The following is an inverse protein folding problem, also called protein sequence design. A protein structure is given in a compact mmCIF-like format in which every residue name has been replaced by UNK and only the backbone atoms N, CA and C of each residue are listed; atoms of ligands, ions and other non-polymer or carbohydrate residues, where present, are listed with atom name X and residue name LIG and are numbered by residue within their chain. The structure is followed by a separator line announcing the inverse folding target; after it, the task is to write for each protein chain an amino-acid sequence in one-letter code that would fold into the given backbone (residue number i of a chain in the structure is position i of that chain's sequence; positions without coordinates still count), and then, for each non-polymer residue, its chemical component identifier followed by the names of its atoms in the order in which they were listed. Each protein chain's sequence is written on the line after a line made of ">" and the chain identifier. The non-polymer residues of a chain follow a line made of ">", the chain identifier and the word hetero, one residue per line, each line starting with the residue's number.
data_IF_982557829729
#
_entry.id   IF_982557829729
#
_cell.length_a   1.000
_cell.length_b   1.000
_cell.length_c   1.000
_cell.angle_alpha   90.00
_cell.angle_beta   90.00
_cell.angle_gamma   90.00
#
_symmetry.space_group_name_H-M   'P 1'
#
loop_
_entity.id
_entity.type
_entity.pdbx_description
1 polymer ?
#
# COMPACT_ATOMS: atom_id res chain seq x y z
N UNK A 1 -16.33 -1.07 -17.74
CA UNK A 1 -16.08 -1.38 -19.11
C UNK A 1 -14.90 -1.91 -18.52
N UNK A 2 -14.53 -3.77 -18.39
CA UNK A 2 -13.33 -4.76 -17.41
C UNK A 2 -12.65 -4.65 -18.98
N UNK A 3 -11.20 -4.12 -18.28
CA UNK A 3 -10.42 -4.12 -19.20
C UNK A 3 -9.71 -5.78 -19.14
N UNK A 4 -9.93 -6.52 -20.29
CA UNK A 4 -9.57 -7.59 -20.41
C UNK A 4 -8.08 -7.49 -19.77
N UNK A 5 -7.58 -8.15 -18.31
CA UNK A 5 -5.88 -8.33 -18.46
C UNK A 5 -5.39 -9.27 -19.35
N UNK A 6 -4.46 -8.71 -19.89
CA UNK A 6 -3.51 -9.18 -21.15
C UNK A 6 -3.17 -10.72 -20.57
N UNK A 7 -2.58 -11.87 -21.05
CA UNK A 7 -2.49 -13.04 -20.67
C UNK A 7 -1.16 -12.93 -20.02
N UNK A 8 -0.15 -12.02 -20.35
CA UNK A 8 0.98 -11.43 -19.73
C UNK A 8 0.58 -10.94 -18.32
N UNK A 9 -0.19 -10.12 -17.85
CA UNK A 9 -0.71 -10.03 -16.33
C UNK A 9 -1.49 -10.52 -15.83
N UNK A 10 -2.25 -11.54 -16.25
CA UNK A 10 -2.74 -12.90 -16.14
C UNK A 10 -1.48 -13.50 -15.16
N UNK A 11 -1.21 -14.17 -16.21
CA UNK A 11 0.53 -14.93 -15.86
C UNK A 11 1.47 -14.38 -14.40
N UNK A 12 1.92 -13.08 -14.66
CA UNK A 12 2.43 -12.20 -13.63
C UNK A 12 1.59 -12.03 -12.25
N UNK A 13 -0.03 -11.95 -12.06
CA UNK A 13 -0.35 -11.94 -11.00
C UNK A 13 -0.22 -14.04 -10.36
N UNK A 14 -0.74 -14.70 -11.54
CA UNK A 14 -0.23 -16.01 -10.76
C UNK A 14 0.31 -16.35 -10.51
N UNK A 15 1.92 -16.01 -11.17
CA UNK A 15 3.41 -16.45 -10.36
C UNK A 15 3.52 -15.57 -9.45
N UNK A 16 3.04 -14.33 -9.13
CA UNK A 16 3.13 -13.18 -7.87
C UNK A 16 2.59 -13.89 -6.77
N UNK A 17 1.66 -14.57 -6.87
CA UNK A 17 0.68 -15.14 -5.92
C UNK A 17 1.04 -16.62 -5.54
N UNK A 18 1.82 -17.31 -6.16
CA UNK A 18 2.17 -18.36 -6.31
C UNK A 18 3.38 -18.32 -5.46
N UNK A 19 4.06 -17.58 -5.59
CA UNK A 19 5.49 -17.20 -4.66
C UNK A 19 5.44 -16.62 -2.79
N UNK A 20 4.10 -15.99 -3.32
CA UNK A 20 3.79 -15.12 -1.65
C UNK A 20 3.17 -16.18 -0.90
N UNK A 21 2.44 -16.81 -1.78
CA UNK A 21 1.58 -18.29 -1.33
C UNK A 21 2.61 -19.43 -0.22
N UNK A 22 3.87 -19.36 -1.30
CA UNK A 22 4.75 -20.54 -0.85
C UNK A 22 5.65 -20.10 0.39
N UNK A 23 6.12 -18.83 0.32
CA UNK A 23 6.70 -17.97 0.90
C UNK A 23 6.24 -17.56 2.62
N UNK A 24 4.60 -18.02 2.29
CA UNK A 24 4.12 -17.57 3.37
C UNK A 24 3.66 -19.01 4.24
N UNK A 25 3.27 -19.91 3.27
CA UNK A 25 3.12 -21.23 4.01
C UNK A 25 4.55 -21.93 4.54
N UNK A 26 5.44 -21.69 4.07
CA UNK A 26 7.18 -22.26 4.79
C UNK A 26 7.64 -21.09 5.33
N UNK A 27 7.29 -20.21 5.85
CA UNK A 27 7.21 -19.21 7.23
C UNK A 27 6.51 -19.69 8.06
N UNK A 28 5.29 -20.18 8.15
CA UNK A 28 4.23 -20.72 9.10
C UNK A 28 4.60 -21.86 9.60
N UNK A 29 5.54 -22.86 8.51
CA UNK A 29 5.67 -23.93 9.27
C UNK A 29 6.78 -24.00 9.39
N UNK A 30 7.67 -23.21 9.38
CA UNK A 30 9.50 -23.25 9.72
C UNK A 30 10.26 -22.22 10.36
N UNK A 31 9.04 -20.95 10.35
CA UNK A 31 9.70 -19.44 10.93
C UNK A 31 10.50 -18.96 9.69
N UNK A 32 10.31 -17.48 9.64
CA UNK A 32 10.90 -16.72 8.76
C UNK A 32 12.65 -17.04 8.67
N UNK A 33 13.31 -17.01 9.49
CA UNK A 33 15.01 -17.40 9.45
C UNK A 33 15.26 -18.93 8.80
N UNK A 34 14.13 -19.44 8.32
CA UNK A 34 14.69 -21.09 7.49
C UNK A 34 14.50 -20.77 6.54
N UNK A 35 13.67 -19.80 6.04
CA UNK A 35 12.50 -19.50 4.48
C UNK A 35 13.89 -19.17 3.75
N UNK A 36 13.87 -19.71 2.74
CA UNK A 36 15.59 -19.04 1.60
C UNK A 36 14.21 -19.21 0.20
N UNK A 37 14.94 -18.35 -0.37
CA UNK A 37 14.48 -17.96 -1.98
C UNK A 37 14.59 -18.99 -2.80
N UNK A 38 15.72 -19.98 -2.49
CA UNK A 38 15.55 -20.70 -3.52
C UNK A 38 14.27 -21.99 -2.82
N UNK A 39 14.07 -22.28 -1.63
CA UNK A 39 12.80 -23.09 -0.93
C UNK A 39 11.84 -22.51 -1.79
N UNK A 40 11.84 -20.96 -1.94
CA UNK A 40 10.30 -20.50 -2.00
C UNK A 40 10.00 -20.70 -3.50
N UNK A 41 10.96 -20.48 -4.24
CA UNK A 41 11.02 -20.60 -5.73
C UNK A 41 10.74 -21.96 -5.93
N UNK A 42 11.43 -22.99 -5.46
CA UNK A 42 11.39 -24.71 -5.74
C UNK A 42 9.74 -24.60 -5.48
N UNK A 43 9.27 -24.51 -4.44
CA UNK A 43 8.01 -24.51 -4.26
C UNK A 43 6.81 -23.87 -4.89
N UNK A 44 7.23 -22.63 -5.15
CA UNK A 44 6.41 -21.94 -6.55
C UNK A 44 6.45 -22.48 -8.10
N UNK A 45 7.27 -23.39 -7.87
CA UNK A 45 7.96 -24.31 -9.38
C UNK A 45 8.22 -23.04 -10.54
N UNK A 46 9.05 -22.37 -9.99
CA UNK A 46 10.08 -21.02 -10.17
C UNK A 46 11.37 -21.39 -10.71
N UNK A 47 11.97 -20.67 -11.36
CA UNK A 47 13.43 -20.05 -10.97
C UNK A 47 13.96 -19.49 -9.72
N UNK A 48 14.95 -19.62 -9.04
CA UNK A 48 15.65 -18.35 -8.25
C UNK A 48 15.42 -17.03 -9.03
N UNK A 49 16.55 -16.73 -10.66
CA UNK A 49 16.12 -15.82 -11.19
C UNK A 49 14.49 -15.44 -11.51
N UNK A 50 13.30 -16.15 -11.70
CA UNK A 50 12.44 -15.53 -11.71
C UNK A 50 11.57 -15.17 -10.16
N UNK A 51 11.89 -15.64 -8.94
CA UNK A 51 11.43 -15.17 -8.06
C UNK A 51 12.34 -13.61 -8.06
N UNK A 52 13.22 -13.23 -8.31
CA UNK A 52 13.92 -11.92 -7.94
C UNK A 52 13.31 -11.33 -9.01
N UNK A 53 12.76 -11.43 -10.02
CA UNK A 53 11.88 -10.65 -11.03
C UNK A 53 10.13 -9.67 -10.66
N UNK A 54 10.01 -10.62 -9.09
CA UNK A 54 8.94 -10.33 -8.59
C UNK A 54 9.12 -9.63 -6.94
N UNK A 55 10.04 -10.13 -6.28
CA UNK A 55 10.39 -9.80 -5.24
C UNK A 55 12.03 -9.58 -4.51
N UNK A 56 12.40 -8.49 -3.80
CA UNK A 56 13.60 -8.05 -3.58
C UNK A 56 14.60 -8.83 -2.62
N UNK A 57 13.53 -9.20 -1.83
CA UNK A 57 13.57 -9.71 -0.77
C UNK A 57 12.76 -10.96 -0.40
N UNK A 58 13.23 -11.85 0.17
CA UNK A 58 11.99 -13.05 1.13
C UNK A 58 10.95 -12.57 2.36
N UNK A 59 11.41 -11.56 2.81
CA UNK A 59 10.60 -10.71 3.49
C UNK A 59 9.45 -10.30 2.92
N UNK A 60 9.80 -9.86 1.84
CA UNK A 60 8.76 -9.23 0.30
C UNK A 60 7.95 -9.82 0.18
N UNK A 61 8.66 -11.02 0.00
CA UNK A 61 7.65 -12.03 -0.56
C UNK A 61 6.61 -13.00 0.29
N UNK A 62 7.41 -13.10 1.88
CA UNK A 62 6.57 -13.79 2.76
C UNK A 62 5.63 -13.03 3.28
N UNK A 63 5.37 -11.41 3.15
CA UNK A 63 4.34 -10.29 3.29
C UNK A 63 3.59 -9.90 1.83
N UNK A 64 3.87 -10.41 1.00
CA UNK A 64 3.13 -10.06 -0.33
C UNK A 64 3.53 -8.79 -0.51
N UNK A 65 4.33 -8.62 -0.38
CA UNK A 65 4.72 -6.76 -0.61
C UNK A 65 5.46 -6.29 -2.65
N UNK A 66 5.26 -5.67 -2.85
CA UNK A 66 5.58 -5.24 -4.16
C UNK A 66 6.22 -4.34 -4.17
N UNK A 67 7.23 -3.02 -4.80
CA UNK A 67 8.14 -2.00 -4.79
C UNK A 67 6.56 -0.71 -5.24
N UNK A 68 6.50 -0.02 -4.46
CA UNK A 68 4.89 0.82 -4.18
C UNK A 68 5.49 1.59 -6.42
N UNK A 69 4.60 1.95 -6.46
CA UNK A 69 4.45 2.50 -7.90
C UNK A 69 2.85 3.29 -8.02
N UNK A 70 2.99 4.76 -8.67
CA UNK A 70 1.58 5.14 -8.98
C UNK A 70 1.29 5.23 -10.19
N UNK A 71 0.30 4.53 -10.54
CA UNK A 71 -0.36 4.68 -12.28
C UNK A 71 -0.76 6.12 -12.12
N UNK A 72 -0.54 6.57 -13.21
CA UNK A 72 -0.35 7.46 -14.33
C UNK A 72 -1.85 8.22 -14.50
N UNK A 73 -2.52 7.62 -14.34
CA UNK A 73 -4.21 7.37 -14.84
C UNK A 73 -5.03 8.07 -13.09
N UNK A 74 -4.61 7.98 -12.48
CA UNK A 74 -4.20 8.38 -10.70
C UNK A 74 -3.76 9.72 -10.41
N UNK A 75 -2.47 9.87 -11.25
CA UNK A 75 -2.50 11.18 -10.82
C UNK A 75 -3.02 12.14 -12.02
N UNK A 76 -3.58 12.02 -13.19
CA UNK A 76 -4.52 12.90 -13.71
C UNK A 76 -5.62 13.32 -13.19
N UNK A 77 -6.18 12.65 -12.13
CA UNK A 77 -7.44 12.76 -11.30
C UNK A 77 -7.01 13.40 -10.06
N UNK A 78 -5.47 13.05 -9.87
CA UNK A 78 -5.30 14.28 -8.56
C UNK A 78 -5.31 15.43 -8.71
N UNK A 79 -5.83 16.81 -7.75
CA UNK A 79 -5.88 17.61 -7.39
C UNK A 79 -5.65 18.30 -6.28
N UNK A 80 -4.87 19.03 -5.73
CA UNK A 80 -4.35 19.75 -4.35
C UNK A 80 -5.09 20.61 -4.31
N UNK A 81 -5.88 21.02 -4.93
CA UNK A 81 -7.00 22.71 -4.82
C UNK A 81 -8.43 22.20 -3.89
N UNK A 82 -9.14 20.90 -4.08
CA UNK A 82 -10.05 20.60 -3.87
C UNK A 82 -9.89 19.05 -2.99
N UNK A 83 -10.79 19.24 -2.34
CA UNK A 83 -11.08 17.68 -0.74
C UNK A 83 -9.79 16.76 -1.08
N UNK A 84 -8.17 17.81 -0.50
CA UNK A 84 -7.16 17.04 -0.64
C UNK A 84 -6.81 16.07 0.23
N UNK A 85 -7.80 15.84 1.27
CA UNK A 85 -7.71 14.93 2.18
C UNK A 85 -8.29 13.65 1.96
N UNK A 86 -9.10 14.13 1.48
CA UNK A 86 -9.79 12.72 0.40
C UNK A 86 -9.18 11.96 -0.55
N UNK A 87 -8.46 13.04 -1.50
CA UNK A 87 -7.98 12.48 -2.59
C UNK A 87 -6.44 11.79 -2.06
N UNK A 88 -5.91 12.47 -1.24
CA UNK A 88 -4.46 12.09 -0.76
C UNK A 88 -4.64 10.52 -0.24
N UNK A 89 -5.61 10.54 0.51
CA UNK A 89 -6.36 8.85 1.48
C UNK A 89 -6.72 7.67 0.50
N UNK A 90 -7.47 8.34 -0.89
CA UNK A 90 -8.08 7.68 -1.78
C UNK A 90 -6.26 6.84 -2.92
N UNK A 91 -5.09 8.18 -2.89
CA UNK A 91 -3.90 7.61 -3.22
C UNK A 91 -3.52 6.79 -2.94
N UNK A 92 -3.07 7.14 -1.25
CA UNK A 92 -2.59 5.92 -0.21
C UNK A 92 -3.39 4.43 -0.64
N UNK A 93 -4.13 4.67 -0.08
CA UNK A 93 -5.16 3.44 -0.87
C UNK A 93 -4.87 2.59 -1.73
N UNK A 94 -4.68 3.27 -3.30
CA UNK A 94 -4.82 2.62 -4.22
C UNK A 94 -3.51 2.39 -4.73
N UNK A 95 -2.36 2.83 -3.90
CA UNK A 95 -0.83 2.30 -4.05
C UNK A 95 -0.93 1.19 -2.92
N UNK A 96 -1.17 1.11 -1.81
CA UNK A 96 -0.92 -0.11 -0.83
C UNK A 96 -1.92 -1.15 -1.25
N UNK A 97 -2.91 -1.38 -2.05
CA UNK A 97 -3.89 -2.05 -2.78
C UNK A 97 -3.36 -2.84 -4.07
N UNK A 98 -2.80 -1.93 -4.82
CA UNK A 98 -2.08 -2.61 -5.80
C UNK A 98 -0.50 -3.12 -5.76
N UNK A 99 -0.08 -2.74 -4.74
CA UNK A 99 1.09 -3.45 -4.25
C UNK A 99 0.96 -4.99 -3.09
N UNK A 100 -0.16 -4.90 -2.83
CA UNK A 100 -0.51 -6.09 -1.57
C UNK A 100 -1.34 -7.11 -2.60
N UNK A 101 -1.20 -7.04 -4.29
CA UNK A 101 -2.16 -8.36 -4.56
C UNK A 101 -3.40 -8.55 -4.49
N UNK A 102 -4.09 -8.31 -4.25
CA UNK A 102 -5.88 -8.19 -3.82
C UNK A 102 -5.79 -9.27 -4.00
N UNK A 103 -6.82 -9.98 -2.80
CA UNK A 103 -7.23 -11.27 -2.81
C UNK A 103 -7.14 -12.24 -1.76
N UNK A 104 -6.92 -13.81 -1.77
CA UNK A 104 -7.04 -14.68 -0.62
C UNK A 104 -5.12 -14.43 -0.02
N UNK A 105 -4.28 -14.15 -0.38
CA UNK A 105 -3.04 -13.59 0.29
C UNK A 105 -3.57 -12.73 1.63
N UNK A 106 -4.42 -11.93 1.68
CA UNK A 106 -4.67 -11.20 2.50
C UNK A 106 -4.81 -11.64 4.42
N UNK A 107 -5.20 -12.99 4.42
CA UNK A 107 -5.12 -13.99 5.35
C UNK A 107 -4.01 -14.42 6.17
N UNK A 108 -3.64 -14.80 4.78
CA UNK A 108 -1.61 -15.13 4.57
C UNK A 108 -1.24 -14.88 5.39
N UNK A 109 -1.28 -13.39 5.31
CA UNK A 109 -0.20 -12.41 5.53
C UNK A 109 -0.78 -11.70 6.88
N UNK A 110 -1.86 -11.57 7.24
CA UNK A 110 -1.97 -11.58 9.12
C UNK A 110 -1.48 -12.43 9.74
N UNK A 111 -1.76 -13.69 9.15
CA UNK A 111 -1.68 -14.36 10.43
C UNK A 111 -0.03 -14.53 10.66
N UNK A 112 0.94 -14.53 9.24
CA UNK A 112 2.21 -14.47 9.45
C UNK A 112 2.84 -13.21 9.74
N UNK A 113 2.38 -12.04 10.25
CA UNK A 113 3.07 -10.82 10.84
C UNK A 113 1.84 -10.97 12.54
N UNK A 114 1.08 -12.03 12.70
CA UNK A 114 0.53 -12.24 13.91
C UNK A 114 1.43 -13.21 14.89
N UNK A 115 2.52 -14.18 13.54
CA UNK A 115 2.83 -14.86 14.67
C UNK A 115 4.56 -14.70 14.72
N UNK A 116 4.93 -14.12 13.69
CA UNK A 116 6.10 -13.26 13.63
C UNK A 116 6.44 -11.84 13.70
N UNK A 117 6.38 -11.29 15.02
CA UNK A 117 6.01 -10.09 15.30
C UNK A 117 7.25 -9.25 14.54
N UNK A 118 8.42 -9.55 14.30
CA UNK A 118 10.03 -9.55 13.82
C UNK A 118 9.96 -8.53 12.29
N UNK A 119 8.43 -9.79 11.43
CA UNK A 119 8.25 -8.99 10.04
C UNK A 119 7.70 -7.45 9.94
N UNK A 120 7.01 -7.29 11.23
CA UNK A 120 5.80 -5.83 11.47
C UNK A 120 6.94 -4.48 10.78
N UNK A 121 8.41 -4.58 11.31
CA UNK A 121 9.21 -3.49 10.54
C UNK A 121 9.62 -3.33 9.35
N UNK A 122 9.37 -4.99 8.16
CA UNK A 122 9.63 -4.69 6.69
C UNK A 122 8.42 -3.77 6.69
N UNK A 123 6.85 -4.41 7.13
CA UNK A 123 5.33 -3.52 6.68
C UNK A 123 5.59 -2.46 7.03
N UNK A 124 6.19 -1.64 8.25
CA UNK A 124 6.35 -0.13 8.30
C UNK A 124 7.19 0.31 7.61
N UNK A 125 8.58 0.08 7.15
CA UNK A 125 9.29 0.45 5.95
C UNK A 125 8.58 0.70 4.64
N UNK A 126 7.62 -0.53 4.39
CA UNK A 126 7.08 -0.16 3.27
C UNK A 126 5.94 0.76 2.76
N UNK A 127 5.28 0.79 4.31
CA UNK A 127 4.16 1.95 4.44
C UNK A 127 5.07 3.26 4.10
N UNK A 128 6.21 3.06 4.77
CA UNK A 128 6.74 4.99 4.73
C UNK A 128 7.44 5.14 3.27
N UNK A 129 7.94 3.69 2.59
CA UNK A 129 7.99 4.10 0.99
C UNK A 129 6.65 4.43 0.39
N UNK A 130 5.64 4.10 0.81
CA UNK A 130 4.34 4.59 0.51
C UNK A 130 4.27 5.57 0.27
N UNK A 131 4.05 6.08 2.00
CA UNK A 131 4.57 7.66 2.28
C UNK A 131 5.02 8.47 1.47
N UNK A 132 6.30 8.26 1.29
CA UNK A 132 7.21 9.06 0.48
C UNK A 132 6.96 9.52 -1.03
N UNK A 133 6.24 8.10 -1.90
CA UNK A 133 5.96 8.66 -3.04
C UNK A 133 4.65 9.37 -3.31
N UNK A 134 3.75 9.05 -2.18
CA UNK A 134 2.78 10.25 -1.98
C UNK A 134 2.85 11.24 -2.17
N UNK A 135 3.99 11.70 -0.69
CA UNK A 135 4.60 13.08 -0.53
C UNK A 135 5.11 13.67 -1.59
N UNK A 136 5.93 13.09 -2.60
CA UNK A 136 6.86 13.49 -3.55
C UNK A 136 5.45 14.22 -4.86
N UNK A 137 4.53 13.62 -5.00
CA UNK A 137 3.28 13.81 -5.73
C UNK A 137 2.23 15.32 -5.35
N UNK A 138 2.01 14.98 -3.98
CA UNK A 138 1.51 15.98 -2.63
C UNK A 138 2.40 17.55 -3.17
N UNK A 139 3.65 17.11 -3.03
CA UNK A 139 4.54 18.13 -2.85
C UNK A 139 4.68 19.01 -3.94
N UNK A 140 4.66 18.37 -5.22
CA UNK A 140 5.03 18.94 -6.60
C UNK A 140 3.35 19.55 -6.36
N UNK A 141 2.37 19.14 -6.33
CA UNK A 141 0.94 19.49 -6.61
C UNK A 141 0.97 21.24 -5.66
N UNK A 142 1.37 21.38 -4.54
CA UNK A 142 1.39 22.27 -3.69
C UNK A 142 2.05 23.25 -4.04
N UNK A 143 3.34 23.03 -4.61
CA UNK A 143 4.78 23.48 -5.24
C UNK A 143 4.01 24.51 -6.74
N UNK A 144 3.10 23.85 -7.54
CA UNK A 144 2.01 24.54 -8.32
C UNK A 144 1.23 25.30 -8.32
N UNK A 145 0.49 25.03 -7.15
CA UNK A 145 -0.97 25.23 -6.85
C UNK A 145 -0.82 27.11 -5.99
N UNK A 146 -1.49 28.48 -6.70
CA UNK A 146 -1.58 29.66 -6.12
C UNK A 146 -2.12 29.32 -5.04
N UNK A 147 -3.60 28.49 -4.49
CA UNK A 147 -4.70 28.16 -3.39
C UNK A 147 -3.32 27.99 -2.58
N UNK A 148 -2.31 27.29 -2.19
CA UNK A 148 -1.09 27.14 -1.48
C UNK A 148 0.09 28.13 -1.09
N UNK A 149 0.11 29.39 -1.96
CA UNK A 149 0.76 29.88 -1.94
C UNK A 149 1.05 31.13 -0.56
N UNK A 150 0.44 31.22 -0.15
CA UNK A 150 0.06 32.08 1.22
C UNK A 150 0.58 30.90 2.64
N UNK A 151 0.57 29.73 2.61
CA UNK A 151 1.07 28.72 3.39
C UNK A 151 2.28 28.14 3.18
N UNK A 152 2.76 28.43 1.70
CA UNK A 152 4.33 28.26 1.27
C UNK A 152 5.44 29.52 1.86
N UNK A 153 4.67 30.25 1.91
CA UNK A 153 5.24 31.77 2.60
C UNK A 153 5.83 31.64 3.77
N UNK A 154 5.41 30.81 4.60
CA UNK A 154 5.63 30.33 5.92
C UNK A 154 6.40 29.25 7.00
N UNK A 155 6.03 28.32 5.38
CA UNK A 155 6.70 26.48 5.74
C UNK A 155 7.08 25.97 4.54
N UNK A 156 7.72 25.33 4.42
CA UNK A 156 8.08 24.90 3.41
C UNK A 156 7.36 23.58 2.79
N UNK A 157 7.13 23.71 1.06
CA UNK A 157 6.17 22.74 0.38
C UNK A 157 6.11 21.02 1.49
N UNK A 158 7.65 20.72 1.40
CA UNK A 158 8.02 19.19 2.03
C UNK A 158 6.94 18.69 3.35
N UNK A 159 7.11 20.23 4.11
CA UNK A 159 6.59 19.97 5.56
C UNK A 159 5.78 19.91 5.50
N UNK A 160 4.39 20.67 4.82
CA UNK A 160 3.20 21.27 4.73
C UNK A 160 2.57 19.51 3.86
N UNK A 161 3.01 18.52 3.14
CA UNK A 161 3.15 17.86 2.06
C UNK A 161 3.26 16.53 2.91
N UNK A 162 4.40 16.44 4.35
CA UNK A 162 4.19 15.60 5.08
C UNK A 162 3.55 15.56 6.17
N UNK A 163 3.00 16.68 6.65
CA UNK A 163 1.91 17.13 7.24
C UNK A 163 0.75 16.05 6.55
N UNK A 164 0.03 16.49 5.42
CA UNK A 164 -0.96 16.27 4.68
C UNK A 164 -1.20 14.49 4.88
N UNK A 165 0.33 13.71 4.19
CA UNK A 165 -0.11 12.98 4.09
C UNK A 165 -0.11 11.81 5.41
N UNK A 166 0.86 12.57 6.54
CA UNK A 166 0.33 11.48 7.97
C UNK A 166 -1.00 11.72 8.15
N UNK A 167 -2.17 12.86 8.30
CA UNK A 167 -3.09 13.63 8.40
C UNK A 167 -3.72 12.40 7.91
N UNK A 168 -3.96 11.82 6.39
CA UNK A 168 -4.54 11.22 5.27
C UNK A 168 -4.38 9.67 5.85
N UNK A 169 -2.96 8.71 6.25
CA UNK A 169 -2.76 7.96 6.67
C UNK A 169 -3.63 7.58 7.46
N UNK A 170 -4.30 8.15 8.58
CA UNK A 170 -5.23 7.73 9.74
C UNK A 170 -6.09 7.49 9.36
N UNK A 171 -7.03 8.01 8.40
CA UNK A 171 -8.24 7.38 8.06
C UNK A 171 -8.05 6.32 7.01
N UNK A 172 -6.98 6.12 6.11
CA UNK A 172 -6.60 4.98 5.32
C UNK A 172 -6.43 3.63 6.55
N UNK A 173 -5.48 3.99 7.34
CA UNK A 173 -5.07 2.21 8.46
C UNK A 173 -6.43 2.35 8.84
N UNK A 174 -6.99 2.82 9.19
CA UNK A 174 -8.77 2.88 9.90
C UNK A 174 -9.46 1.91 9.11
N UNK A 175 -9.75 2.26 8.03
CA UNK A 175 -10.78 1.83 6.57
C UNK A 175 -9.97 0.53 6.17
N UNK A 176 -8.64 0.14 6.32
CA UNK A 176 -7.90 -1.07 5.81
C UNK A 176 -8.19 -1.77 7.40
N UNK A 177 -8.28 -1.82 8.48
CA UNK A 177 -8.42 -2.09 9.36
C UNK A 177 -9.82 -2.56 9.95
N UNK A 178 -11.04 -1.77 9.54
CA UNK A 178 -12.66 -2.11 9.09
C UNK A 178 -12.66 -3.09 7.87
N UNK A 179 -11.66 -2.82 6.54
CA UNK A 179 -12.50 -3.69 5.90
C UNK A 179 -11.27 -5.28 5.78
N UNK A 180 -10.54 -5.56 6.73
CA UNK A 180 -9.70 -6.72 7.00
C UNK A 180 -10.28 -7.67 6.41
N UNK A 181 -11.47 -8.16 7.15
CA UNK A 181 -12.11 -8.98 6.56
C UNK A 181 -12.64 -9.48 4.72
N UNK A 182 -12.59 -8.45 4.15
CA UNK A 182 -13.28 -8.46 2.99
C UNK A 182 -12.36 -6.93 2.05
N UNK A 183 -11.24 -7.88 1.76
CA UNK A 183 -10.21 -6.40 1.40
C UNK A 183 -10.23 -5.98 -0.04
N UNK A 184 -11.52 -5.77 -0.29
CA UNK A 184 -11.48 -5.71 -1.70
C UNK A 184 -11.34 -3.74 -1.54
N UNK A 185 -10.77 -3.26 -3.26
CA UNK A 185 -10.84 -1.70 -3.25
C UNK A 185 -12.29 -0.98 -3.48
N UNK A 186 -13.42 -1.52 -3.24
CA UNK A 186 -14.44 -1.21 -3.40
C UNK A 186 -14.95 -1.15 -1.82
N UNK A 187 -14.66 -2.48 -1.15
CA UNK A 187 -14.98 -2.21 0.67
C UNK A 187 -14.10 -0.96 0.90
N UNK A 188 -12.41 -0.73 0.80
CA UNK A 188 -11.56 -0.31 1.58
C UNK A 188 -12.00 0.95 1.28
N UNK A 189 -12.95 1.99 -0.10
CA UNK A 189 -13.21 3.03 -0.28
C UNK A 189 -14.31 3.21 0.72
N UNK A 190 -15.41 2.68 0.85
CA UNK A 190 -16.87 2.71 1.57
C UNK A 190 -16.34 3.03 3.31
N UNK A 191 -15.04 2.22 3.41
CA UNK A 191 -14.37 2.69 4.62
C UNK A 191 -13.91 3.43 5.10
N UNK A 192 -13.04 3.83 3.94
CA UNK A 192 -12.19 5.52 3.78
C UNK A 192 -13.15 6.34 4.32
N UNK A 193 -14.59 6.49 3.21
CA UNK A 193 -15.18 6.97 3.06
C UNK A 193 -15.84 7.49 4.49
N UNK A 194 -16.42 6.84 5.49
CA UNK A 194 -16.95 6.51 6.56
C UNK A 194 -15.56 7.23 7.29
N UNK A 195 -14.11 6.55 7.60
CA UNK A 195 -13.14 7.22 8.39
C UNK A 195 -12.83 8.87 7.96
N UNK A 196 -12.95 9.08 6.93
CA UNK A 196 -12.74 10.36 6.71
C UNK A 196 -13.84 11.33 7.51
N UNK A 197 -15.58 10.96 7.21
CA UNK A 197 -16.68 11.73 8.26
C UNK A 197 -15.92 11.54 9.21
N UNK A 198 -15.82 10.55 9.85
CA UNK A 198 -15.49 10.71 11.55
C UNK A 198 -14.48 11.36 11.78
N UNK A 199 -13.15 11.54 10.97
CA UNK A 199 -12.08 12.77 11.42
C UNK A 199 -12.90 13.86 11.14
N UNK A 200 -13.67 14.22 10.40
CA UNK A 200 -14.21 15.52 10.33
C UNK A 200 -15.14 16.38 11.44
N UNK A 201 -15.82 15.12 12.17
CA UNK A 201 -16.40 15.52 13.19
C UNK A 201 -15.96 15.67 14.04
N UNK A 202 -14.69 14.64 14.32
CA UNK A 202 -13.89 14.48 15.85
C UNK A 202 -12.40 15.70 15.94
N UNK A 203 -12.06 15.71 14.63
CA UNK A 203 -11.15 17.01 14.46
C UNK A 203 -11.43 19.01 15.39
N UNK A 204 -12.56 18.97 14.84
CA UNK A 204 -12.97 19.83 15.97
C UNK A 204 -12.94 20.11 17.40
N UNK A 205 -13.24 18.98 17.41
CA UNK A 205 -13.70 18.58 19.32
C UNK A 205 -12.56 18.69 19.80
N UNK A 206 -10.93 18.23 19.54
CA UNK A 206 -10.02 18.40 20.13
C UNK A 206 -8.59 19.34 19.73
N UNK A 207 -9.69 20.51 19.02
CA UNK A 207 -8.57 21.48 18.90
C UNK A 207 -9.32 22.70 20.25
#
# INVERSE_FOLDING_TARGET
>A
MSQLLSLRDRKRTETWAALHDAAARLTLESGPDRVTTDAIAAQANVSARTFFNYFGTKEDAILGLQDPSIDENWLTAFNVETNLLDQVSRLLVHVVHSTEGGGDGESLRMEVVQQFPQLRQRRVAYFLKVEQLVRDVVTEGITASAKWADVAQHHRAEDISRMIVLIAGAPMRYAMQESAHAPTLDNQFAALSSAISLLREVLPEIQ
#
